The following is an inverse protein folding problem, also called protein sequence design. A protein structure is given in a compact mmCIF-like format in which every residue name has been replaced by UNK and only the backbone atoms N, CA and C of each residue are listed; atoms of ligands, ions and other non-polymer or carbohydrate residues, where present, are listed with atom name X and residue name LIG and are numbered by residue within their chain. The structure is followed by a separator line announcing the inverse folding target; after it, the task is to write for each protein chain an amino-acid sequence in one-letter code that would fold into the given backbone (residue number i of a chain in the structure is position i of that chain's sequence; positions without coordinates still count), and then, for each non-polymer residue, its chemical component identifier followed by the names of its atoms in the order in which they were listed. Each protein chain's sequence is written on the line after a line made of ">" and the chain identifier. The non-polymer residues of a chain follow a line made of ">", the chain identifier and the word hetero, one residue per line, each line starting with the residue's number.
data_IF_388221233221
#
_entry.id   IF_388221233221
#
_cell.length_a   1.000
_cell.length_b   1.000
_cell.length_c   1.000
_cell.angle_alpha   90.00
_cell.angle_beta   90.00
_cell.angle_gamma   90.00
#
_symmetry.space_group_name_H-M   'P 1'
#
loop_
_entity.id
_entity.type
_entity.pdbx_description
1 polymer ?
#
# COMPACT_ATOMS: atom_id res chain seq x y z
N UNK A 1 15.04 -1.48 8.61
CA UNK A 1 13.38 -1.80 8.23
C UNK A 1 12.48 -2.70 9.08
N UNK A 2 13.00 -4.16 8.34
CA UNK A 2 12.03 -5.00 8.44
C UNK A 2 12.49 -5.57 10.05
N UNK A 3 13.73 -5.01 10.44
CA UNK A 3 13.84 -5.81 12.25
C UNK A 3 13.38 -5.18 13.30
N UNK A 4 12.63 -3.79 12.71
CA UNK A 4 12.49 -2.94 13.83
C UNK A 4 10.52 -3.50 13.88
N UNK A 5 10.15 -4.12 13.48
CA UNK A 5 8.55 -4.38 13.89
C UNK A 5 8.24 -5.95 13.99
N UNK A 6 8.69 -6.62 14.63
CA UNK A 6 8.19 -8.08 14.64
C UNK A 6 6.67 -8.30 15.00
N UNK A 7 5.86 -7.90 15.01
CA UNK A 7 4.57 -7.59 15.15
C UNK A 7 3.76 -6.79 14.42
N UNK A 8 4.10 -6.02 13.29
CA UNK A 8 3.81 -5.12 12.23
C UNK A 8 2.34 -5.82 11.35
N UNK A 9 1.51 -5.82 11.90
CA UNK A 9 0.31 -6.43 10.44
C UNK A 9 0.09 -5.48 9.84
N UNK A 10 0.01 -5.79 8.51
CA UNK A 10 -0.34 -4.77 7.36
C UNK A 10 -1.69 -5.45 6.57
N UNK A 11 -2.94 -4.77 6.62
CA UNK A 11 -3.93 -5.27 5.98
C UNK A 11 -5.07 -4.40 5.43
N UNK A 12 -5.25 -4.88 4.18
CA UNK A 12 -5.99 -4.71 3.04
C UNK A 12 -7.38 -3.65 3.72
N UNK A 13 -7.32 -2.85 3.43
CA UNK A 13 -8.80 -2.57 3.94
C UNK A 13 -10.03 -2.80 2.54
N UNK A 14 -9.28 -1.93 1.47
CA UNK A 14 -10.24 -1.76 0.14
C UNK A 14 -9.02 -2.01 -1.05
N UNK A 15 -9.70 -2.77 -2.34
CA UNK A 15 -8.95 -2.64 -3.11
C UNK A 15 -9.66 -1.88 -4.18
N UNK A 16 -9.30 -0.38 -4.25
CA UNK A 16 -9.81 0.66 -5.37
C UNK A 16 -9.44 0.21 -6.80
N UNK A 17 -8.30 -0.61 -7.47
CA UNK A 17 -8.63 -1.05 -8.31
C UNK A 17 -7.61 -2.68 -8.44
N UNK A 18 -8.25 -3.10 -9.25
CA UNK A 18 -6.94 -4.41 -9.61
C UNK A 18 -6.85 -4.92 -10.86
N UNK A 19 -5.67 -5.06 -11.58
CA UNK A 19 -5.55 -5.59 -12.91
C UNK A 19 -3.99 -6.32 -12.98
N UNK A 20 -4.15 -6.97 -14.21
CA UNK A 20 -3.19 -7.58 -14.57
C UNK A 20 -1.71 -7.56 -14.22
N UNK A 21 -1.69 -5.69 -14.29
CA UNK A 21 -0.62 -4.73 -14.24
C UNK A 21 -0.24 -4.38 -12.97
N UNK A 22 -0.99 -4.59 -12.06
CA UNK A 22 -1.22 -3.81 -10.00
C UNK A 22 -2.18 -3.73 -9.84
N UNK A 23 -1.96 -3.20 -8.96
CA UNK A 23 -3.17 -2.36 -7.76
C UNK A 23 -3.22 -1.24 -6.93
N UNK A 24 -3.92 -0.99 -7.06
CA UNK A 24 -4.22 0.35 -5.82
C UNK A 24 -5.41 0.12 -4.86
N UNK A 25 -4.60 -0.10 -3.78
CA UNK A 25 -5.48 -0.32 -2.17
C UNK A 25 -5.22 0.40 -1.03
N UNK A 26 -6.60 1.13 -0.37
CA UNK A 26 -6.06 1.54 1.39
C UNK A 26 -5.80 -0.31 1.97
N UNK A 27 -4.17 0.51 3.09
CA UNK A 27 -4.47 -0.15 3.64
C UNK A 27 -3.95 0.24 5.28
N UNK A 28 -4.06 -0.80 6.05
CA UNK A 28 -3.99 0.03 7.27
C UNK A 28 -2.66 -0.95 8.16
N UNK A 29 -1.70 -0.45 9.17
CA UNK A 29 -0.30 -0.91 9.21
C UNK A 29 -0.75 -0.85 10.79
N UNK A 30 -0.58 -1.53 11.56
CA UNK A 30 -0.85 -1.71 12.89
C UNK A 30 0.40 -2.43 13.92
N UNK A 31 1.29 -1.22 14.53
CA UNK A 31 2.65 -1.90 15.37
C UNK A 31 2.18 -2.64 16.79
N UNK A 32 2.01 -3.49 17.06
CA UNK A 32 1.96 -4.15 18.27
C UNK A 32 2.92 -4.39 19.50
N UNK A 33 3.65 -3.05 19.15
CA UNK A 33 4.74 -2.85 20.42
C UNK A 33 4.40 -2.71 22.05
N UNK A 34 5.11 -3.53 22.58
CA UNK A 34 4.13 -3.50 24.13
C UNK A 34 4.37 -2.43 24.89
N UNK A 35 3.87 -1.20 24.15
CA UNK A 35 4.07 0.02 25.15
C UNK A 35 2.41 0.66 25.30
N UNK A 36 1.73 0.03 24.52
CA UNK A 36 0.22 0.40 24.45
C UNK A 36 0.13 1.57 23.34
N UNK A 37 0.70 1.92 22.86
CA UNK A 37 0.71 2.86 21.61
C UNK A 37 0.47 2.30 20.20
N UNK A 38 -0.68 2.73 20.54
CA UNK A 38 -2.05 2.43 19.20
C UNK A 38 -1.47 3.08 17.61
N UNK A 39 -0.36 3.17 17.53
CA UNK A 39 0.18 3.51 16.46
C UNK A 39 -0.53 2.54 14.99
N UNK A 40 -1.78 3.31 14.87
CA UNK A 40 -2.18 2.71 13.19
C UNK A 40 -1.97 3.59 12.53
N UNK A 41 -1.20 3.31 11.26
CA UNK A 41 -0.84 3.83 9.97
C UNK A 41 -1.91 3.88 9.23
N UNK A 42 -2.40 4.52 8.16
CA UNK A 42 -3.60 4.16 7.05
C UNK A 42 -2.40 5.10 5.91
N UNK A 43 -2.89 4.31 4.65
CA UNK A 43 -2.40 4.68 3.39
C UNK A 43 -2.84 4.22 2.35
N UNK A 44 -2.90 4.68 0.89
CA UNK A 44 -2.96 3.87 0.00
C UNK A 44 -1.56 3.68 -0.77
N UNK A 45 -1.68 2.39 -0.91
CA UNK A 45 -0.43 1.72 -1.98
C UNK A 45 -0.69 1.42 -2.87
N UNK A 46 -0.31 1.99 -3.40
CA UNK A 46 0.28 1.96 -5.45
C UNK A 46 0.78 0.67 -5.61
N UNK A 47 1.03 -0.50 -6.30
CA UNK A 47 1.48 -1.61 -6.66
C UNK A 47 1.59 -1.68 -8.08
N UNK A 48 2.71 -1.52 -8.64
CA UNK A 48 2.75 -2.18 -10.29
C UNK A 48 3.64 -3.55 -10.31
N UNK A 49 3.11 -4.89 -11.25
CA UNK A 49 4.13 -6.01 -11.75
C UNK A 49 4.75 -5.84 -13.08
N UNK A 50 5.49 -6.34 -13.16
CA UNK A 50 6.48 -6.71 -14.33
C UNK A 50 6.74 -8.19 -14.38
N UNK A 51 6.58 -9.06 -15.23
CA UNK A 51 6.96 -10.37 -15.32
C UNK A 51 6.20 -11.23 -14.13
N UNK A 52 5.53 -10.89 -13.48
CA UNK A 52 4.84 -11.20 -12.29
C UNK A 52 5.62 -10.98 -11.09
N UNK A 53 6.61 -10.09 -11.49
CA UNK A 53 7.39 -9.66 -9.63
C UNK A 53 6.57 -7.95 -9.77
N UNK A 54 6.96 -7.61 -8.21
CA UNK A 54 6.53 -6.36 -8.16
C UNK A 54 8.00 -5.51 -8.70
N UNK A 55 7.71 -4.61 -9.08
CA UNK A 55 8.56 -3.51 -9.98
C UNK A 55 8.52 -2.35 -9.30
N UNK A 56 7.12 -1.56 -8.62
CA UNK A 56 6.88 -0.41 -7.89
C UNK A 56 6.57 -0.98 -6.78
N UNK A 57 6.49 0.16 -5.91
CA UNK A 57 5.40 0.27 -4.45
C UNK A 57 5.62 1.56 -4.06
N UNK A 58 4.74 2.19 -3.82
CA UNK A 58 3.91 3.38 -3.11
C UNK A 58 3.61 3.56 -1.98
N UNK A 59 3.48 3.99 -1.24
CA UNK A 59 2.70 4.37 0.08
C UNK A 59 2.61 5.88 -0.10
N UNK A 60 0.90 6.46 -0.28
CA UNK A 60 0.73 7.60 -0.22
C UNK A 60 -0.38 7.64 1.15
N UNK A 61 -0.84 9.31 1.74
CA UNK A 61 -1.37 9.32 2.26
C UNK A 61 -2.93 9.20 1.97
N UNK A 62 -3.51 8.61 2.92
CA UNK A 62 -5.22 8.19 2.49
C UNK A 62 -6.01 9.19 1.73
N UNK A 63 -5.83 11.06 2.03
CA UNK A 63 -6.14 11.34 1.00
C UNK A 63 -6.08 11.72 -0.31
N UNK A 64 -4.80 10.82 -0.56
CA UNK A 64 -4.34 11.33 -2.31
C UNK A 64 -4.73 9.90 -2.96
N UNK A 65 -6.11 8.92 -2.64
CA UNK A 65 -6.67 8.50 -3.37
C UNK A 65 -6.66 8.59 -4.83
N UNK A 66 -7.02 9.77 -5.33
CA UNK A 66 -7.16 10.24 -6.44
C UNK A 66 -5.77 10.32 -7.59
N UNK A 67 -5.41 11.14 -6.82
CA UNK A 67 -3.91 11.03 -7.29
C UNK A 67 -3.71 9.41 -7.65
N UNK A 68 -3.32 9.02 -6.45
CA UNK A 68 -3.11 7.45 -6.81
C UNK A 68 -3.80 6.86 -7.93
N UNK A 69 -4.59 6.68 -8.14
CA UNK A 69 -5.45 6.25 -9.43
C UNK A 69 -4.89 6.61 -10.32
N UNK A 70 -4.75 8.49 -10.78
CA UNK A 70 -4.43 8.89 -11.98
C UNK A 70 -3.01 8.33 -12.30
N UNK A 71 -2.09 8.07 -11.10
CA UNK A 71 -0.33 7.98 -11.34
C UNK A 71 -1.08 6.25 -11.73
N UNK A 72 -1.36 5.42 -11.28
CA UNK A 72 -1.56 3.99 -11.40
C UNK A 72 -1.96 3.82 -12.67
N UNK A 73 -2.91 4.76 -13.53
CA UNK A 73 -3.21 4.65 -14.94
C UNK A 73 -1.85 4.95 -15.89
N UNK A 74 -1.38 5.87 -15.70
CA UNK A 74 0.09 6.52 -16.39
C UNK A 74 0.87 4.99 -16.74
N UNK A 75 0.72 4.62 -15.49
CA UNK A 75 1.99 3.72 -15.43
C UNK A 75 1.64 2.51 -15.89
N UNK A 76 0.11 2.04 -16.13
CA UNK A 76 -0.17 0.49 -16.34
C UNK A 76 -0.14 0.49 -18.15
N UNK A 77 -0.14 2.33 -18.69
CA UNK A 77 -0.06 2.08 -19.71
C UNK A 77 0.67 2.11 -21.07
N UNK A 78 2.43 1.75 -19.90
CA UNK A 78 3.46 1.48 -20.62
C UNK A 78 3.55 -0.10 -20.97
#
# INVERSE_FOLDING_TARGET
>A
MWELAPELRFYIQTVHRLTDRGAVCSHAAHDVSHSGFDAEWRGIELMTVDQNVVNRCEIVDDADLDAALAKFDELSQT
#
